data_IF_720086502714
#
_entry.id   IF_720086502714
#
_cell.length_a   1.000
_cell.length_b   1.000
_cell.length_c   1.000
_cell.angle_alpha   90.00
_cell.angle_beta   90.00
_cell.angle_gamma   90.00
#
_symmetry.space_group_name_H-M   'P 1'
#
loop_
_entity.id
_entity.type
_entity.pdbx_description
1 polymer ?
#
# COMPACT_ATOMS: atom_id res chain seq x y z
N UNK A 1 13.87 -4.40 20.42
CA UNK A 1 12.68 -5.21 20.14
C UNK A 1 12.86 -4.74 18.60
N UNK A 2 12.71 -3.52 18.22
CA UNK A 2 12.56 -3.21 16.81
C UNK A 2 13.61 -3.53 16.06
N UNK A 3 15.26 -3.79 16.28
CA UNK A 3 16.30 -4.23 15.40
C UNK A 3 15.53 -5.63 15.33
N UNK A 4 15.33 -6.79 15.66
CA UNK A 4 14.61 -7.93 15.58
C UNK A 4 13.50 -7.83 14.47
N UNK A 5 12.48 -7.29 14.86
CA UNK A 5 11.94 -7.12 14.15
C UNK A 5 12.13 -6.65 12.27
N UNK A 6 12.70 -5.48 11.96
CA UNK A 6 13.16 -5.14 11.11
C UNK A 6 14.28 -6.52 10.21
N UNK A 7 14.61 -6.62 11.20
CA UNK A 7 15.94 -8.17 9.96
C UNK A 7 14.83 -9.29 9.99
N UNK A 8 13.71 -9.08 10.95
CA UNK A 8 12.82 -10.54 10.57
C UNK A 8 12.00 -10.08 9.57
N UNK A 9 11.63 -8.92 9.27
CA UNK A 9 11.22 -8.21 7.77
C UNK A 9 12.27 -8.82 6.56
N UNK A 10 13.15 -8.02 6.51
CA UNK A 10 14.07 -8.35 5.77
C UNK A 10 14.50 -9.46 5.45
N UNK A 11 14.96 -10.32 6.24
CA UNK A 11 14.38 -11.98 5.48
C UNK A 11 13.75 -12.68 5.30
N UNK A 12 12.54 -12.50 5.28
CA UNK A 12 10.98 -12.15 4.35
C UNK A 12 11.74 -11.90 2.57
N UNK A 13 11.82 -10.75 2.80
CA UNK A 13 11.88 -9.48 1.57
C UNK A 13 12.81 -10.06 0.53
N UNK A 14 13.84 -10.22 1.35
CA UNK A 14 15.04 -11.00 0.68
C UNK A 14 15.99 -12.11 1.58
N UNK A 15 15.35 -13.40 0.91
CA UNK A 15 15.63 -14.92 1.70
C UNK A 15 17.12 -15.12 1.41
N UNK A 16 17.66 -15.11 0.31
CA UNK A 16 19.42 -15.64 0.27
C UNK A 16 20.01 -14.16 -0.43
N UNK A 17 20.97 -13.99 0.49
CA UNK A 17 22.52 -13.21 0.81
C UNK A 17 22.85 -13.15 -0.54
N UNK A 18 22.67 -11.96 -1.42
CA UNK A 18 23.22 -11.46 -2.64
C UNK A 18 23.74 -10.60 -3.44
N UNK A 19 24.46 -9.95 -3.58
CA UNK A 19 25.31 -8.81 -4.26
C UNK A 19 24.86 -8.34 -5.61
N UNK A 20 24.39 -9.84 -6.45
CA UNK A 20 23.75 -9.72 -7.97
C UNK A 20 22.20 -9.66 -7.56
N UNK A 21 21.42 -9.49 -6.04
CA UNK A 21 20.21 -8.94 -6.07
C UNK A 21 20.18 -7.52 -5.56
N UNK A 22 19.45 -7.01 -6.75
CA UNK A 22 19.21 -5.60 -6.57
C UNK A 22 17.73 -5.22 -6.16
N UNK A 23 17.60 -4.22 -5.38
CA UNK A 23 16.69 -3.85 -4.28
C UNK A 23 15.83 -2.22 -5.00
N UNK A 24 15.44 -1.63 -5.64
CA UNK A 24 14.95 -0.37 -5.71
C UNK A 24 14.41 0.03 -4.25
N UNK A 25 14.88 1.16 -3.49
CA UNK A 25 14.22 1.45 -2.12
C UNK A 25 14.11 3.22 -2.92
N UNK A 26 12.93 3.58 -2.87
CA UNK A 26 12.21 4.88 -3.24
C UNK A 26 12.38 5.96 -2.04
N UNK A 27 12.69 6.98 -2.30
CA UNK A 27 13.29 8.19 -1.47
C UNK A 27 12.09 8.95 -1.39
N UNK A 28 11.10 8.37 -0.23
CA UNK A 28 9.79 9.05 0.17
C UNK A 28 10.53 10.73 0.66
N UNK A 29 10.04 12.02 0.22
CA UNK A 29 10.31 12.76 0.48
C UNK A 29 9.47 13.50 1.82
N UNK A 30 8.85 12.86 2.58
CA UNK A 30 7.77 13.49 3.55
C UNK A 30 8.78 13.11 4.28
N UNK A 31 8.66 13.97 5.35
CA UNK A 31 9.49 13.66 6.79
C UNK A 31 8.52 13.36 8.14
N UNK A 32 7.24 13.93 7.86
CA UNK A 32 6.19 13.85 8.80
C UNK A 32 6.07 12.37 8.33
N UNK A 33 5.39 11.34 9.50
CA UNK A 33 5.18 9.89 9.62
C UNK A 33 3.59 10.64 9.14
N UNK A 34 2.81 8.73 8.43
CA UNK A 34 1.48 8.86 8.30
C UNK A 34 1.00 9.56 9.59
N UNK A 35 -0.28 9.89 9.48
CA UNK A 35 -1.29 10.51 10.74
C UNK A 35 -1.21 9.24 11.30
N UNK A 36 -1.62 8.53 12.54
CA UNK A 36 -1.76 7.96 13.43
C UNK A 36 -1.32 6.98 13.21
N UNK A 37 -0.02 7.05 12.63
CA UNK A 37 0.86 5.69 12.96
C UNK A 37 2.08 6.00 13.19
N UNK A 38 2.90 4.68 14.02
CA UNK A 38 4.54 4.96 14.23
C UNK A 38 5.41 5.68 13.29
N UNK A 39 6.07 6.14 13.75
CA UNK A 39 7.26 6.59 12.27
C UNK A 39 7.76 5.24 11.60
N UNK A 40 7.60 4.89 10.47
CA UNK A 40 8.51 4.15 9.72
C UNK A 40 10.01 3.88 10.18
N UNK A 41 10.72 3.45 10.11
CA UNK A 41 11.99 2.71 10.06
C UNK A 41 13.11 2.84 9.21
N UNK A 42 12.79 4.07 8.59
CA UNK A 42 13.22 3.67 6.81
C UNK A 42 14.71 3.40 6.95
N UNK A 43 15.62 4.62 8.05
CA UNK A 43 17.06 4.33 8.33
C UNK A 43 17.42 2.88 8.12
N UNK A 44 17.15 2.17 9.45
CA UNK A 44 17.19 0.94 10.04
C UNK A 44 17.00 0.07 8.66
N UNK A 45 15.83 0.14 8.43
CA UNK A 45 15.03 -1.04 6.79
C UNK A 45 16.00 -0.90 5.72
N UNK A 46 16.76 0.34 5.60
CA UNK A 46 17.58 0.47 4.33
C UNK A 46 18.88 -0.18 4.52
N UNK A 47 19.78 0.41 5.96
CA UNK A 47 20.92 -0.29 6.43
C UNK A 47 20.35 -1.64 6.45
N UNK A 48 19.48 -2.34 7.22
CA UNK A 48 19.47 -3.89 7.01
C UNK A 48 19.64 -4.44 5.91
N UNK A 49 18.86 -4.19 4.72
CA UNK A 49 18.87 -4.31 3.31
C UNK A 49 20.11 -4.10 2.94
N UNK A 50 20.57 -3.20 2.77
CA UNK A 50 21.98 -2.91 2.43
C UNK A 50 22.75 -4.18 2.46
N UNK A 51 22.78 -4.75 4.04
CA UNK A 51 23.64 -6.33 4.41
C UNK A 51 23.30 -7.48 3.45
N UNK A 52 22.46 -7.48 2.90
CA UNK A 52 21.72 -8.90 2.26
C UNK A 52 21.85 -8.69 0.55
N UNK A 53 21.64 -7.30 0.07
CA UNK A 53 21.29 -7.06 -1.16
C UNK A 53 22.18 -5.76 -1.68
N UNK A 54 22.60 -5.48 -3.10
CA UNK A 54 22.81 -4.38 -3.53
C UNK A 54 21.62 -3.30 -3.10
N UNK A 55 21.29 -1.95 -3.06
CA UNK A 55 20.20 -1.52 -2.81
C UNK A 55 20.42 -0.27 -3.28
N UNK A 56 19.95 -0.15 -4.63
CA UNK A 56 19.23 1.51 -5.28
C UNK A 56 18.23 2.09 -4.55
N UNK A 57 18.94 3.58 -4.26
CA UNK A 57 18.04 4.71 -4.12
C UNK A 57 17.45 5.04 -5.38
N UNK A 58 16.16 5.29 -5.75
CA UNK A 58 15.33 5.83 -6.93
C UNK A 58 14.52 7.19 -6.41
N UNK A 59 14.17 7.86 -7.45
CA UNK A 59 13.13 8.31 -7.86
C UNK A 59 11.97 8.35 -7.89
N UNK A 60 11.09 8.06 -6.94
CA UNK A 60 9.46 7.18 -6.92
C UNK A 60 8.34 8.15 -7.92
N UNK A 61 9.35 9.13 -8.84
CA UNK A 61 8.34 10.05 -9.23
C UNK A 61 7.10 9.26 -10.56
N UNK A 62 5.82 9.52 -9.77
CA UNK A 62 4.46 9.23 -10.36
C UNK A 62 4.25 7.57 -10.69
N UNK A 63 5.17 7.09 -9.62
CA UNK A 63 5.12 5.40 -9.89
C UNK A 63 3.78 5.44 -9.21
N UNK A 64 2.92 5.69 -8.49
CA UNK A 64 1.60 5.44 -7.97
C UNK A 64 0.51 5.66 -8.94
N UNK A 65 0.90 6.64 -9.89
CA UNK A 65 -0.29 7.55 -10.54
C UNK A 65 -0.40 6.78 -11.97
N UNK A 66 0.80 6.43 -12.48
CA UNK A 66 0.79 5.25 -13.87
C UNK A 66 0.30 4.18 -14.07
N UNK A 67 -0.54 3.85 -14.89
CA UNK A 67 -0.74 2.39 -15.09
C UNK A 67 0.65 1.44 -15.52
N UNK A 68 1.31 0.27 -15.06
CA UNK A 68 2.70 -0.27 -15.67
C UNK A 68 2.11 -1.29 -16.58
N UNK A 69 1.01 -1.10 -17.21
CA UNK A 69 1.01 -1.67 -18.21
C UNK A 69 1.02 -0.61 -19.78
N UNK A 70 0.45 0.42 -19.83
CA UNK A 70 -0.06 1.28 -20.78
C UNK A 70 0.44 3.04 -20.27
N UNK A 71 1.14 2.87 -19.47
CA UNK A 71 1.89 4.37 -18.96
C UNK A 71 0.53 5.79 -18.48
N UNK A 72 -0.37 5.07 -18.76
CA UNK A 72 -1.35 6.18 -18.78
C UNK A 72 -2.00 6.29 -17.29
N UNK A 73 -2.67 7.52 -16.43
CA UNK A 73 -2.98 7.66 -15.48
C UNK A 73 -4.25 7.11 -15.02
N UNK A 74 -3.68 7.10 -13.90
CA UNK A 74 -4.80 6.18 -13.04
C UNK A 74 -5.36 6.90 -12.03
N UNK A 75 -6.85 7.05 -11.75
CA UNK A 75 -8.01 7.86 -10.69
C UNK A 75 -8.37 7.06 -10.04
N UNK A 76 -8.54 7.48 -8.90
CA UNK A 76 -9.45 7.10 -7.42
C UNK A 76 -10.49 6.30 -7.94
N UNK A 77 -10.99 4.99 -7.16
CA UNK A 77 -11.93 4.41 -7.37
C UNK A 77 -12.91 4.97 -6.26
N UNK A 78 -14.20 5.17 -6.34
CA UNK A 78 -15.35 5.32 -5.53
C UNK A 78 -16.32 3.42 -5.24
N UNK A 79 -16.50 3.36 -4.29
CA UNK A 79 -17.41 2.28 -3.71
C UNK A 79 -18.26 2.59 -2.99
N UNK A 80 -19.55 2.25 -3.17
CA UNK A 80 -20.95 2.32 -2.18
C UNK A 80 -20.50 1.72 -0.91
N UNK A 81 -20.15 2.32 0.12
CA UNK A 81 -20.64 2.05 1.49
C UNK A 81 -21.62 1.98 2.77
N UNK A 82 -22.13 1.07 3.51
CA UNK A 82 -23.07 1.41 4.26
C UNK A 82 -22.05 2.10 5.23
N UNK A 83 -23.29 3.48 6.21
CA UNK A 83 -22.30 4.00 6.98
C UNK A 83 -23.69 4.88 7.89
N UNK A 84 -23.25 4.43 8.94
CA UNK A 84 -24.18 5.06 9.95
C UNK A 84 -24.84 6.36 9.98
N UNK A 85 -25.41 7.26 9.82
CA UNK A 85 -25.37 8.79 10.07
C UNK A 85 -24.97 9.21 11.42
N UNK A 86 -24.34 9.98 11.70
CA UNK A 86 -24.10 10.90 12.70
C UNK A 86 -25.17 10.94 14.26
N UNK A 87 -26.34 11.46 13.45
CA UNK A 87 -27.41 11.01 14.63
C UNK A 87 -27.93 9.62 15.02
N UNK A 88 -27.30 8.78 14.59
CA UNK A 88 -27.41 7.33 14.99
C UNK A 88 -26.23 6.58 15.39
N UNK A 89 -27.06 6.29 16.86
CA UNK A 89 -25.80 5.50 17.51
C UNK A 89 -25.74 4.22 17.08
N UNK A 90 -24.31 4.10 16.29
CA UNK A 90 -23.85 2.93 15.72
C UNK A 90 -24.21 1.68 16.62
N UNK A 91 -24.48 0.54 16.02
CA UNK A 91 -24.81 -0.74 16.45
C UNK A 91 -23.74 -1.40 17.64
N UNK A 92 -23.28 -1.27 18.71
CA UNK A 92 -22.70 -2.26 19.50
C UNK A 92 -22.41 -3.48 19.13
N UNK A 93 -21.47 -4.24 19.19
CA UNK A 93 -21.17 -5.66 18.93
C UNK A 93 -21.73 -6.48 20.03
N UNK A 94 -22.73 -7.37 19.92
CA UNK A 94 -23.33 -8.30 20.54
C UNK A 94 -22.79 -9.31 20.85
N UNK A 95 -22.34 -10.12 22.11
CA UNK A 95 -22.29 -11.28 22.29
C UNK A 95 -22.98 -11.53 23.25
N UNK A 96 -23.26 -13.19 22.98
CA UNK A 96 -24.53 -13.68 23.42
C UNK A 96 -23.95 -15.64 23.47
N UNK A 97 -23.85 -16.10 24.65
CA UNK A 97 -23.43 -17.66 24.59
C UNK A 97 -22.27 -17.57 23.76
N UNK A 98 -21.24 -16.70 24.19
CA UNK A 98 -19.71 -17.11 23.09
C UNK A 98 -19.80 -16.89 21.57
N UNK A 99 -21.26 -16.42 21.29
CA UNK A 99 -21.71 -16.59 19.77
C UNK A 99 -22.11 -14.57 19.35
N UNK A 100 -21.16 -14.18 18.23
CA UNK A 100 -21.14 -12.63 17.97
C UNK A 100 -22.14 -12.52 17.28
N UNK A 101 -23.42 -11.71 17.69
CA UNK A 101 -24.47 -11.60 16.97
C UNK A 101 -24.20 -10.35 15.66
N UNK A 102 -24.65 -10.76 14.48
CA UNK A 102 -24.88 -9.79 13.50
C UNK A 102 -25.23 -8.34 13.75
N UNK A 103 -24.46 -7.13 13.50
CA UNK A 103 -24.89 -5.79 13.45
C UNK A 103 -26.12 -6.06 12.84
N UNK A 104 -26.99 -4.96 13.42
CA UNK A 104 -28.26 -4.65 12.68
C UNK A 104 -27.80 -3.55 12.17
N UNK A 105 -27.81 -3.37 10.25
CA UNK A 105 -27.81 -2.42 9.56
C UNK A 105 -29.17 -1.85 8.75
N UNK A 106 -30.39 -2.28 9.41
CA UNK A 106 -31.39 -1.02 9.26
C UNK A 106 -31.08 0.31 8.70
N UNK A 107 -30.64 0.97 9.84
CA UNK A 107 -30.44 2.27 9.88
C UNK A 107 -29.09 2.76 9.31
N UNK A 108 -28.28 1.81 8.62
CA UNK A 108 -27.36 2.24 7.40
C UNK A 108 -27.52 2.84 6.46
N UNK A 109 -27.38 4.35 6.04
CA UNK A 109 -27.49 4.20 4.32
C UNK A 109 -26.16 4.53 3.72
N UNK A 110 -26.68 4.14 2.58
CA UNK A 110 -25.76 4.08 1.13
C UNK A 110 -24.87 5.59 0.92
N UNK A 111 -22.91 5.67 1.17
CA UNK A 111 -22.53 6.37 0.56
C UNK A 111 -21.53 6.37 0.18
N UNK A 112 -20.86 7.21 -1.09
CA UNK A 112 -19.79 6.43 -1.98
C UNK A 112 -18.85 7.10 -1.30
N UNK A 113 -17.70 6.53 -0.82
CA UNK A 113 -16.21 6.38 -0.40
C UNK A 113 -15.35 6.51 -1.47
N UNK A 114 -14.41 7.33 -1.09
CA UNK A 114 -12.72 6.82 -2.02
C UNK A 114 -12.00 5.48 -1.77
N UNK A 115 -11.95 4.76 -2.78
CA UNK A 115 -11.03 4.02 -2.34
C UNK A 115 -9.51 4.59 -2.95
N UNK A 116 -8.62 4.48 -1.53
CA UNK A 116 -7.15 4.97 -2.14
C UNK A 116 -6.27 3.65 -2.31
N UNK A 117 -6.25 2.33 -1.71
CA UNK A 117 -6.33 1.08 -2.22
C UNK A 117 -6.03 0.80 -3.51
N UNK A 118 -7.12 1.32 -4.36
CA UNK A 118 -7.67 0.73 -5.79
C UNK A 118 -7.55 1.26 -6.60
N UNK A 119 -6.59 1.23 -7.88
CA UNK A 119 -7.05 2.37 -8.79
C UNK A 119 -7.28 2.02 -10.25
N UNK A 120 -8.34 2.98 -10.56
CA UNK A 120 -8.45 2.35 -12.46
C UNK A 120 -7.98 3.74 -12.99
N UNK A 121 -7.39 2.41 -13.97
CA UNK A 121 -6.86 2.96 -15.59
C UNK A 121 -7.67 3.95 -16.35
N UNK A 122 -7.30 4.85 -16.36
CA UNK A 122 -8.10 5.90 -17.54
C UNK A 122 -8.43 5.09 -19.12
N UNK A 123 -7.19 4.61 -19.56
CA UNK A 123 -7.46 4.19 -20.40
C UNK A 123 -8.39 2.90 -20.35
N UNK A 124 -9.75 3.12 -21.21
CA UNK A 124 -10.51 2.15 -21.05
C UNK A 124 -9.66 0.89 -21.98
N UNK A 125 -9.77 0.51 -22.42
CA UNK A 125 -8.81 -0.51 -23.74
C UNK A 125 -8.18 -1.26 -22.90
N UNK A 126 -7.17 -0.58 -21.90
CA UNK A 126 -5.91 -1.22 -20.98
C UNK A 126 -6.59 -2.32 -20.47
N UNK A 127 -5.96 -3.68 -20.46
CA UNK A 127 -6.21 -4.79 -19.97
C UNK A 127 -6.65 -4.96 -18.26
N UNK A 128 -5.46 -4.33 -17.49
CA UNK A 128 -5.30 -4.37 -16.16
C UNK A 128 -6.82 -3.52 -15.38
N UNK A 129 -7.20 -2.80 -16.33
CA UNK A 129 -8.66 -1.96 -15.46
C UNK A 129 -8.38 -1.44 -14.19
N UNK A 130 -8.28 -2.31 -13.48
CA UNK A 130 -7.89 -1.91 -11.62
C UNK A 130 -6.34 -2.59 -11.40
N UNK A 131 -5.88 -1.43 -10.37
CA UNK A 131 -4.86 -2.00 -9.98
C UNK A 131 -4.66 -1.69 -8.21
N UNK A 132 -4.18 -2.71 -7.64
CA UNK A 132 -3.79 -2.12 -6.24
C UNK A 132 -2.11 -1.37 -6.29
N UNK A 133 -2.95 -0.03 -6.16
CA UNK A 133 -1.57 1.15 -5.62
C UNK A 133 -0.40 0.73 -5.42
N UNK A 134 -0.61 -0.52 -4.74
CA UNK A 134 1.52 -0.73 -3.91
C UNK A 134 2.02 -1.80 -4.99
N UNK A 135 1.13 -2.57 -5.62
CA UNK A 135 1.91 -3.30 -6.42
C UNK A 135 1.53 -2.50 -7.64
N UNK A 136 0.99 -1.79 -8.39
CA UNK A 136 1.63 -1.32 -9.25
C UNK A 136 2.34 -0.29 -9.35
N UNK A 137 2.95 0.96 -8.26
CA UNK A 137 4.02 1.46 -7.84
C UNK A 137 5.10 0.57 -7.87
N UNK A 138 5.15 -0.48 -7.30
CA UNK A 138 6.26 -1.21 -7.30
C UNK A 138 7.14 -1.97 -8.87
N UNK A 139 5.42 -2.17 -9.59
CA UNK A 139 6.00 -2.99 -11.17
C UNK A 139 7.08 -1.28 -11.71
N UNK A 140 6.56 -0.37 -11.24
CA UNK A 140 6.53 1.14 -12.05
C UNK A 140 8.30 1.11 -11.42
N UNK A 141 8.39 1.03 -10.36
CA UNK A 141 9.83 0.90 -9.69
C UNK A 141 11.02 -0.06 -10.45
N UNK A 142 10.39 -0.94 -10.48
CA UNK A 142 11.30 -2.18 -11.47
C UNK A 142 11.80 -1.40 -12.67
N UNK A 143 10.49 -1.20 -13.16
CA UNK A 143 10.65 -0.51 -14.74
C UNK A 143 11.38 0.46 -14.36
N UNK A 144 11.54 1.30 -13.78
CA UNK A 144 12.87 2.65 -13.59
C UNK A 144 13.87 1.96 -13.13
N UNK A 145 14.38 1.15 -12.53
CA UNK A 145 15.73 0.28 -11.45
C UNK A 145 15.91 -0.79 -12.98
N UNK A 146 15.06 -1.55 -14.25
CA UNK A 146 15.99 -1.72 -15.12
C UNK A 146 16.39 -0.68 -16.26
N UNK A 147 15.78 0.59 -16.08
CA UNK A 147 16.52 1.37 -17.19
C UNK A 147 17.81 1.95 -16.60
N UNK A 148 17.99 1.87 -15.61
CA UNK A 148 18.76 3.08 -14.93
C UNK A 148 20.60 1.94 -14.22
N UNK A 149 20.13 0.59 -14.52
CA UNK A 149 21.42 -0.80 -14.30
C UNK A 149 21.66 -1.45 -15.98
#
# INVERSE_FOLDING_TARGET
MALVAVDTLVRRIIPTVSRLTCVAYGDWSRRDGIKGHAPSPVKGLKEALRKRATVVSMDEFRTSKLCSQCHQSLSSVQYPTPVFPKNVDKPKRKKVKGKILPRDWSQAEIQSRHCHVVLLCENKICQARYWDRDVNAAINMLELLMSEV
#
